data_IF_439747104245
#
_entry.id   IF_439747104245
#
_cell.length_a   1.000
_cell.length_b   1.000
_cell.length_c   1.000
_cell.angle_alpha   90.00
_cell.angle_beta   90.00
_cell.angle_gamma   90.00
#
_symmetry.space_group_name_H-M   'P 1'
#
loop_
_entity.id
_entity.type
_entity.pdbx_description
1 polymer ?
#
# COMPACT_ATOMS: atom_id res chain seq x y z
N UNK A 1 -10.74 -9.26 20.78
CA UNK A 1 -10.37 -8.66 22.36
C UNK A 1 -10.95 -7.18 21.59
N UNK A 2 -11.73 -6.45 22.42
CA UNK A 2 -12.11 -4.82 22.94
C UNK A 2 -13.24 -5.09 23.39
N UNK A 3 -13.38 -5.84 24.89
CA UNK A 3 -14.60 -6.31 25.60
C UNK A 3 -14.49 -5.16 26.90
N UNK A 4 -13.47 -4.29 27.32
CA UNK A 4 -13.29 -3.37 28.07
C UNK A 4 -12.67 -1.75 27.84
N UNK A 5 -13.65 -1.41 26.78
CA UNK A 5 -13.00 -0.07 26.74
C UNK A 5 -14.51 0.81 27.20
N UNK A 6 -14.43 2.20 27.35
CA UNK A 6 -15.62 3.13 27.74
C UNK A 6 -16.23 3.69 27.11
N UNK A 7 -16.23 3.00 25.40
CA UNK A 7 -16.70 3.67 24.01
C UNK A 7 -17.05 2.00 23.17
N UNK A 8 -18.21 2.58 22.75
CA UNK A 8 -18.57 1.89 21.41
C UNK A 8 -18.03 1.48 20.49
N UNK A 9 -17.50 0.19 19.65
CA UNK A 9 -16.57 0.20 18.60
C UNK A 9 -17.58 -0.33 17.55
N UNK A 10 -17.84 0.10 16.45
CA UNK A 10 -18.43 -0.20 14.97
C UNK A 10 -17.59 -0.29 14.21
N UNK A 11 -17.35 -1.66 13.49
CA UNK A 11 -16.97 -2.06 12.41
C UNK A 11 -17.62 -1.44 11.19
N UNK A 12 -16.84 -0.90 9.99
CA UNK A 12 -17.52 -0.45 9.21
C UNK A 12 -16.59 -0.91 7.46
N UNK A 13 -16.91 -2.00 6.85
CA UNK A 13 -16.35 -2.29 5.93
C UNK A 13 -17.38 -1.75 4.31
N UNK A 14 -16.19 -1.22 3.32
CA UNK A 14 -16.85 -0.73 2.24
C UNK A 14 -16.33 -1.08 1.16
N UNK A 15 -17.15 -1.55 0.27
CA UNK A 15 -16.75 -2.08 -0.97
C UNK A 15 -16.17 -1.81 -1.95
N UNK A 16 -15.91 -0.18 -1.86
CA UNK A 16 -15.13 0.33 -2.82
C UNK A 16 -14.76 1.84 -2.33
N UNK A 17 -13.81 2.80 -3.21
CA UNK A 17 -13.57 4.03 -2.86
C UNK A 17 -14.44 5.08 -2.58
N UNK A 18 -15.91 4.76 -3.00
CA UNK A 18 -16.77 6.13 -3.01
C UNK A 18 -17.50 5.92 -2.04
N UNK A 19 -18.44 4.80 -1.43
CA UNK A 19 -18.68 5.10 0.21
C UNK A 19 -17.76 5.29 1.18
N UNK A 20 -16.71 4.66 1.02
CA UNK A 20 -15.71 5.01 1.51
C UNK A 20 -14.84 6.55 1.71
N UNK A 21 -14.83 6.88 0.64
CA UNK A 21 -15.16 8.24 0.66
C UNK A 21 -15.64 9.63 1.00
N UNK A 22 -16.70 8.69 0.58
CA UNK A 22 -18.14 9.65 1.63
C UNK A 22 -18.40 9.39 2.89
N UNK A 23 -18.16 8.61 3.66
CA UNK A 23 -18.14 8.12 5.30
C UNK A 23 -16.76 9.13 5.75
N UNK A 24 -15.73 9.49 5.11
CA UNK A 24 -14.90 10.22 5.33
C UNK A 24 -14.78 11.32 5.34
N UNK A 25 -15.53 11.72 4.14
CA UNK A 25 -16.29 13.42 4.16
C UNK A 25 -17.15 13.35 5.12
N UNK A 26 -18.11 12.78 5.47
CA UNK A 26 -19.03 13.00 6.38
C UNK A 26 -19.10 13.04 7.82
N UNK A 27 -17.47 12.18 8.29
CA UNK A 27 -16.74 12.38 9.32
C UNK A 27 -17.51 10.97 9.75
N UNK A 28 -17.90 10.34 9.18
CA UNK A 28 -18.71 9.34 9.93
C UNK A 28 -17.57 7.72 9.96
N UNK A 29 -16.55 8.21 9.72
CA UNK A 29 -15.38 7.42 10.52
C UNK A 29 -14.07 8.04 11.29
N UNK A 30 -13.69 7.52 12.42
CA UNK A 30 -13.03 8.17 13.94
C UNK A 30 -11.56 7.69 13.14
N UNK A 31 -11.78 6.43 12.82
CA UNK A 31 -9.81 6.00 13.16
C UNK A 31 -9.58 4.65 11.81
N UNK A 32 -9.17 4.40 11.36
CA UNK A 32 -8.54 3.96 10.26
C UNK A 32 -7.46 2.90 9.82
N UNK A 33 -7.39 1.71 9.66
CA UNK A 33 -6.22 1.18 9.16
C UNK A 33 -6.06 1.33 7.86
N UNK A 34 -4.45 1.89 7.32
CA UNK A 34 -3.97 2.54 6.04
C UNK A 34 -2.64 2.19 6.09
N UNK A 35 -2.25 1.85 4.71
CA UNK A 35 -0.31 1.81 4.51
C UNK A 35 -0.04 3.12 4.74
N UNK A 36 1.11 3.21 5.07
CA UNK A 36 2.44 4.46 5.58
C UNK A 36 1.84 4.96 4.20
N UNK A 37 2.25 4.27 2.97
CA UNK A 37 2.32 5.33 1.57
C UNK A 37 1.22 5.61 1.14
N UNK A 38 -0.34 5.41 0.71
CA UNK A 38 -1.28 5.87 0.79
C UNK A 38 -1.90 7.24 1.87
N UNK A 39 -1.46 6.94 3.19
CA UNK A 39 -1.46 8.28 4.43
C UNK A 39 -0.64 9.13 3.70
N UNK A 40 0.51 8.95 3.43
CA UNK A 40 1.67 9.83 2.90
C UNK A 40 0.70 10.80 1.93
N UNK A 41 0.65 9.59 0.51
CA UNK A 41 0.09 10.42 -0.67
C UNK A 41 -1.14 11.17 -0.37
N UNK A 42 -2.60 10.61 0.51
CA UNK A 42 -2.88 11.31 1.27
C UNK A 42 -3.15 12.78 1.47
N UNK A 43 -2.11 12.55 2.17
CA UNK A 43 -1.66 13.85 3.20
C UNK A 43 -1.37 15.23 1.94
N UNK A 44 -0.74 14.75 0.93
CA UNK A 44 0.29 15.46 -0.36
C UNK A 44 -1.01 15.57 -0.88
N UNK A 45 -2.35 15.10 -0.93
CA UNK A 45 -3.59 15.98 -1.81
C UNK A 45 -4.45 16.22 -0.71
N UNK A 46 -3.82 16.79 0.58
CA UNK A 46 -4.38 17.74 1.39
C UNK A 46 -5.51 17.05 2.11
N UNK A 47 -5.57 15.80 2.58
CA UNK A 47 -6.27 14.92 3.66
C UNK A 47 -5.88 15.14 4.99
N UNK A 48 -6.64 15.95 5.90
CA UNK A 48 -6.35 15.92 6.86
C UNK A 48 -6.58 14.96 7.96
N UNK A 49 -5.62 13.44 8.07
CA UNK A 49 -5.42 12.76 8.63
C UNK A 49 -4.13 12.39 9.43
N UNK A 50 -4.31 12.14 10.83
CA UNK A 50 -3.42 11.63 11.89
C UNK A 50 -2.74 9.97 11.77
N UNK A 51 -1.75 10.03 11.80
CA UNK A 51 -1.74 8.77 12.69
C UNK A 51 -1.25 8.78 14.08
N UNK A 52 -2.45 7.87 14.64
CA UNK A 52 -2.30 7.61 15.89
C UNK A 52 -1.73 6.66 16.27
N UNK A 53 -1.35 5.01 15.32
CA UNK A 53 -0.89 4.09 15.58
C UNK A 53 -0.60 3.40 14.69
N UNK A 54 0.50 2.81 14.95
CA UNK A 54 1.51 2.15 13.61
C UNK A 54 1.92 0.56 14.38
N UNK A 55 1.52 -0.02 13.13
CA UNK A 55 2.08 -1.75 12.65
C UNK A 55 3.06 -1.50 11.78
N UNK A 56 4.37 -2.97 11.96
CA UNK A 56 5.12 -2.78 11.08
C UNK A 56 4.45 -4.14 10.09
N UNK A 57 4.33 -3.81 8.66
CA UNK A 57 4.04 -4.95 8.07
C UNK A 57 5.07 -5.09 6.63
N UNK A 58 5.38 -6.62 6.92
CA UNK A 58 6.22 -6.97 5.52
C UNK A 58 5.44 -7.94 4.47
N UNK A 59 5.83 -7.98 3.19
CA UNK A 59 4.79 -8.60 2.22
C UNK A 59 4.96 -7.88 1.18
N UNK A 60 5.89 -6.53 0.94
CA UNK A 60 5.61 -5.84 -0.14
C UNK A 60 6.62 -6.22 -1.22
N UNK A 61 6.44 -6.38 -2.78
CA UNK A 61 7.59 -7.43 -3.95
C UNK A 61 7.49 -6.61 -4.68
N UNK A 62 8.09 -6.54 -5.68
CA UNK A 62 8.29 -6.40 -7.22
C UNK A 62 8.28 -7.87 -7.82
N UNK A 63 7.20 -8.58 -8.60
CA UNK A 63 7.50 -9.15 -9.04
C UNK A 63 7.86 -9.24 -10.22
N UNK A 64 8.65 -10.57 -11.38
CA UNK A 64 8.26 -10.36 -12.88
C UNK A 64 8.16 -12.29 -13.21
N UNK A 65 7.84 -12.23 -14.72
CA UNK A 65 7.94 -13.59 -14.78
C UNK A 65 9.04 -14.61 -14.56
N UNK A 66 8.72 -15.82 -13.98
CA UNK A 66 9.97 -16.27 -13.34
C UNK A 66 10.79 -17.26 -14.37
N UNK A 67 10.60 -16.79 -15.47
CA UNK A 67 11.93 -16.78 -17.50
C UNK A 67 12.24 -15.53 -17.52
N UNK A 68 11.98 -14.68 -17.02
CA UNK A 68 12.30 -13.00 -17.83
C UNK A 68 13.52 -13.26 -16.97
N UNK A 69 14.57 -12.42 -17.83
CA UNK A 69 15.98 -12.54 -17.68
C UNK A 69 16.50 -11.45 -16.44
N UNK A 70 15.55 -10.68 -15.89
CA UNK A 70 15.76 -9.78 -15.00
C UNK A 70 15.91 -10.05 -13.68
N UNK A 71 17.15 -9.83 -12.76
CA UNK A 71 17.27 -9.70 -12.05
C UNK A 71 17.63 -8.94 -10.65
N UNK A 72 17.41 -7.83 -11.11
CA UNK A 72 16.95 -6.21 -10.32
C UNK A 72 16.26 -5.44 -11.28
N UNK A 73 16.42 -4.00 -10.03
CA UNK A 73 15.53 -2.86 -10.78
C UNK A 73 16.18 -2.51 -11.80
N UNK A 74 17.91 -2.36 -12.03
CA UNK A 74 18.50 -1.74 -13.43
C UNK A 74 17.64 -2.50 -14.16
N UNK A 75 17.53 -3.90 -14.50
CA UNK A 75 16.72 -4.79 -15.76
C UNK A 75 15.73 -3.87 -15.89
N UNK A 76 15.00 -3.11 -15.13
CA UNK A 76 13.64 -2.29 -15.47
C UNK A 76 13.81 -1.33 -16.43
N UNK A 77 14.87 -0.51 -16.80
CA UNK A 77 15.18 0.51 -17.04
C UNK A 77 14.31 0.36 -18.75
N UNK A 78 13.18 1.32 -19.15
CA UNK A 78 12.33 1.13 -20.01
C UNK A 78 11.10 0.43 -20.18
N UNK A 79 11.37 -0.64 -19.38
CA UNK A 79 10.34 -1.69 -19.22
C UNK A 79 9.07 -0.85 -18.58
N UNK A 80 7.74 -1.49 -18.95
CA UNK A 80 6.29 -1.63 -18.52
C UNK A 80 6.15 -2.26 -16.70
N UNK A 81 5.94 -1.64 -15.45
CA UNK A 81 5.34 -1.97 -14.92
C UNK A 81 4.47 -1.42 -13.99
N UNK A 82 3.54 -2.43 -13.52
CA UNK A 82 2.46 -2.41 -13.10
C UNK A 82 2.01 -2.14 -11.46
N UNK A 83 1.53 -1.17 -11.28
CA UNK A 83 1.10 -0.46 -9.90
C UNK A 83 0.02 0.14 -9.70
N UNK A 84 -0.98 0.28 -8.57
CA UNK A 84 -1.64 1.24 -8.12
C UNK A 84 -1.11 2.25 -7.71
N UNK A 85 -1.74 3.70 -8.66
CA UNK A 85 -1.37 4.69 -7.84
C UNK A 85 -1.77 5.04 -6.50
N UNK A 86 -0.37 5.65 -6.04
CA UNK A 86 -0.46 5.65 -4.82
C UNK A 86 -0.87 4.98 -3.54
N UNK A 87 -0.47 3.18 -4.03
CA UNK A 87 -0.85 2.85 -2.88
C UNK A 87 0.90 2.23 -2.22
N UNK A 88 1.03 1.37 -1.35
CA UNK A 88 2.42 0.56 -1.27
C UNK A 88 3.34 0.11 -2.51
N UNK A 89 2.69 -0.58 -2.95
CA UNK A 89 3.43 -0.75 -4.46
C UNK A 89 3.74 0.65 -5.33
N UNK A 90 3.10 1.29 -5.42
CA UNK A 90 3.57 2.76 -5.61
C UNK A 90 4.84 3.05 -5.33
N UNK A 91 4.61 3.23 -4.04
CA UNK A 91 6.17 3.73 -3.06
C UNK A 91 7.61 2.89 -3.00
N UNK A 92 7.05 1.38 -3.37
CA UNK A 92 7.84 0.61 -3.44
C UNK A 92 9.03 0.82 -5.21
N UNK A 93 8.30 0.79 -6.21
CA UNK A 93 8.94 1.07 -7.12
C UNK A 93 9.51 2.61 -7.22
N UNK A 94 9.15 3.34 -6.62
CA UNK A 94 9.76 4.55 -6.73
C UNK A 94 10.85 4.92 -5.79
N UNK A 95 10.64 4.10 -4.94
CA UNK A 95 12.03 3.81 -3.96
C UNK A 95 12.95 3.01 -4.20
N UNK A 96 12.92 1.76 -5.03
CA UNK A 96 13.64 1.24 -5.31
C UNK A 96 13.72 1.56 -6.70
N UNK A 97 13.62 2.48 -7.64
CA UNK A 97 14.39 3.14 -8.57
C UNK A 97 15.15 4.29 -7.98
N UNK A 98 14.78 5.01 -6.98
CA UNK A 98 15.59 6.27 -6.12
C UNK A 98 16.94 5.27 -6.00
N UNK A 99 16.83 4.28 -4.81
CA UNK A 99 18.32 3.62 -4.36
C UNK A 99 18.78 2.86 -5.96
N UNK A 100 18.33 2.60 -6.92
CA UNK A 100 19.55 2.50 -7.80
C UNK A 100 20.28 3.65 -8.79
N UNK A 101 19.89 4.91 -8.23
CA UNK A 101 19.91 6.09 -8.87
C UNK A 101 19.16 6.45 -10.38
N UNK A 102 17.80 6.23 -10.02
CA UNK A 102 17.16 5.95 -11.54
C UNK A 102 15.87 7.25 -10.86
N UNK A 103 15.17 7.48 -12.00
CA UNK A 103 14.79 8.97 -12.13
C UNK A 103 12.92 7.39 -12.14
N UNK A 104 11.91 8.89 -11.93
CA UNK A 104 10.67 7.63 -12.37
C UNK A 104 10.51 7.84 -13.78
N UNK A 105 10.83 8.20 -14.35
CA UNK A 105 10.50 7.82 -16.08
C UNK A 105 11.73 6.83 -16.56
N UNK A 106 12.60 6.72 -15.80
CA UNK A 106 12.88 4.77 -16.08
C UNK A 106 12.05 3.72 -16.08
N UNK A 107 10.67 4.16 -16.10
CA UNK A 107 9.48 2.93 -16.40
C UNK A 107 8.63 3.68 -17.42
N UNK A 108 8.39 2.67 -17.54
CA UNK A 108 6.91 2.97 -18.38
C UNK A 108 5.28 2.39 -17.34
N UNK A 109 4.95 3.15 -16.62
CA UNK A 109 3.89 3.28 -15.72
C UNK A 109 2.90 2.57 -16.41
N UNK A 110 2.42 1.19 -15.39
CA UNK A 110 0.69 0.96 -15.91
C UNK A 110 0.07 0.92 -14.59
N UNK A 111 -0.86 1.49 -14.26
CA UNK A 111 -2.18 1.91 -13.74
C UNK A 111 -2.92 0.50 -13.21
N UNK A 112 -2.90 -0.33 -12.72
CA UNK A 112 -3.90 -1.69 -12.93
C UNK A 112 -3.83 -1.75 -11.29
N UNK A 113 -5.56 -2.40 -11.11
CA UNK A 113 -5.84 -3.22 -9.60
C UNK A 113 -4.92 -4.81 -9.99
N UNK A 114 -5.07 -5.40 -9.19
CA UNK A 114 -4.32 -6.93 -8.58
C UNK A 114 -4.51 -7.17 -9.84
N UNK A 115 -5.92 -7.90 -9.72
CA UNK A 115 -6.39 -8.85 -10.69
C UNK A 115 -6.22 -8.70 -11.75
N UNK A 116 -6.08 -7.63 -12.66
CA UNK A 116 -6.02 -7.30 -14.26
C UNK A 116 -4.46 -7.14 -14.20
N UNK A 117 -3.61 -6.53 -13.21
CA UNK A 117 -2.40 -6.69 -13.80
C UNK A 117 -1.40 -8.27 -13.23
N UNK A 118 -2.09 -9.14 -12.63
CA UNK A 118 -1.87 -10.58 -12.65
C UNK A 118 -2.01 -10.74 -13.76
N UNK A 119 -3.35 -11.05 -14.49
CA UNK A 119 -3.44 -11.32 -15.81
C UNK A 119 -2.15 -10.68 -16.87
N UNK A 120 -2.19 -9.21 -17.01
CA UNK A 120 -1.29 -8.34 -17.98
C UNK A 120 0.22 -8.80 -17.91
N UNK A 121 1.09 -9.47 -16.32
CA UNK A 121 1.76 -10.06 -16.29
C UNK A 121 2.24 -11.40 -16.81
N UNK A 122 0.82 -12.35 -16.49
CA UNK A 122 0.78 -13.65 -17.37
C UNK A 122 0.67 -13.87 -18.77
N UNK A 123 0.07 -12.59 -19.38
CA UNK A 123 -0.10 -12.53 -20.95
C UNK A 123 1.17 -11.55 -21.30
N UNK A 124 2.00 -11.27 -20.62
CA UNK A 124 3.27 -10.60 -21.25
C UNK A 124 3.00 -9.02 -21.60
N UNK A 125 2.01 -8.45 -21.36
CA UNK A 125 1.65 -7.18 -21.75
C UNK A 125 2.42 -6.19 -20.98
N UNK A 126 3.07 -6.64 -19.59
CA UNK A 126 3.72 -5.87 -18.95
C UNK A 126 4.99 -6.63 -18.42
N UNK A 127 5.88 -6.46 -17.88
CA UNK A 127 7.43 -6.97 -17.64
C UNK A 127 7.22 -7.25 -16.13
N UNK A 128 6.94 -6.20 -15.53
CA UNK A 128 6.96 -6.74 -13.75
C UNK A 128 5.30 -5.84 -13.27
N UNK A 129 5.17 -6.51 -11.83
CA UNK A 129 4.26 -5.70 -10.76
C UNK A 129 4.91 -5.26 -10.07
N UNK A 130 4.50 -4.37 -8.87
CA UNK A 130 4.69 -4.27 -7.69
C UNK A 130 3.72 -4.05 -6.65
N UNK A 131 3.46 -4.82 -6.28
CA UNK A 131 2.17 -4.93 -5.01
C UNK A 131 2.63 -5.17 -3.61
N UNK A 132 1.51 -5.29 -2.76
CA UNK A 132 1.63 -5.68 -1.23
C UNK A 132 0.55 -7.52 -1.18
N UNK A 133 0.62 -8.05 -0.30
CA UNK A 133 -0.21 -8.84 0.23
C UNK A 133 -1.22 -8.76 0.62
N UNK A 134 -2.53 -9.47 0.22
CA UNK A 134 -2.28 -11.22 0.04
C UNK A 134 -1.76 -11.11 -1.38
N UNK A 135 -2.54 -10.14 -2.34
CA UNK A 135 -2.13 -9.68 -3.38
C UNK A 135 -1.18 -10.74 -4.31
N UNK A 136 0.00 -10.57 -3.59
CA UNK A 136 1.55 -11.48 -4.02
C UNK A 136 0.95 -12.44 -4.01
N UNK A 137 0.69 -13.47 -2.74
CA UNK A 137 0.68 -14.95 -2.75
C UNK A 137 -0.41 -15.35 -3.10
N UNK A 138 -1.39 -14.35 -3.78
CA UNK A 138 -2.67 -15.02 -4.56
C UNK A 138 -2.47 -14.85 -5.69
N UNK A 139 -1.80 -13.71 -6.16
CA UNK A 139 -1.47 -14.08 -7.78
C UNK A 139 -0.40 -14.12 -8.17
N UNK A 140 0.80 -14.57 -7.82
CA UNK A 140 1.55 -14.85 -8.09
C UNK A 140 2.48 -15.96 -6.95
N UNK A 141 2.80 -17.15 -7.60
CA UNK A 141 3.43 -18.07 -7.17
C UNK A 141 4.58 -18.26 -7.11
N UNK A 142 5.68 -17.21 -7.36
CA UNK A 142 6.49 -17.00 -7.31
C UNK A 142 7.66 -15.27 -7.31
N UNK A 143 8.19 -15.15 -6.76
CA UNK A 143 8.66 -13.85 -5.82
C UNK A 143 9.88 -13.68 -6.28
N UNK A 144 10.30 -12.08 -6.99
CA UNK A 144 11.85 -12.29 -7.30
C UNK A 144 12.32 -11.05 -6.38
N UNK A 145 11.79 -10.12 -6.14
CA UNK A 145 12.40 -9.27 -4.89
C UNK A 145 11.52 -8.69 -3.54
N UNK A 146 11.81 -8.86 -2.62
CA UNK A 146 10.85 -8.91 -1.46
C UNK A 146 12.12 -7.25 -0.57
N UNK A 147 11.58 -6.49 -0.18
CA UNK A 147 11.96 -5.40 -0.02
C UNK A 147 12.68 -5.11 1.65
N UNK A 148 14.05 -5.02 1.92
CA UNK A 148 14.59 -5.25 3.13
C UNK A 148 14.14 -3.94 4.36
N UNK A 149 14.23 -4.85 5.12
CA UNK A 149 14.15 -4.13 6.76
C UNK A 149 14.28 -2.72 7.01
N UNK A 150 13.52 -1.91 6.92
CA UNK A 150 13.30 -0.36 7.39
C UNK A 150 13.18 -0.87 9.28
N UNK A 151 14.08 0.23 9.47
CA UNK A 151 14.49 0.44 11.37
C UNK A 151 13.97 1.54 11.33
N UNK A 152 12.69 2.35 11.63
CA UNK A 152 12.30 3.49 12.03
C UNK A 152 12.01 3.25 13.57
N UNK A 153 13.04 4.37 14.46
CA UNK A 153 12.61 4.30 15.48
C UNK A 153 11.78 5.51 15.78
N UNK A 154 10.55 5.30 16.56
CA UNK A 154 9.04 5.59 17.11
C UNK A 154 9.36 6.31 18.45
N UNK A 155 8.88 7.97 18.60
CA UNK A 155 8.90 9.06 19.39
C UNK A 155 8.17 8.43 20.27
N UNK A 156 7.87 8.05 21.46
CA UNK A 156 6.51 8.04 22.42
C UNK A 156 5.95 9.70 22.52
N UNK A 157 4.72 9.72 22.06
CA UNK A 157 4.11 11.19 23.03
C UNK A 157 3.32 10.51 23.65
N UNK A 158 2.92 10.96 24.89
CA UNK A 158 1.85 10.90 25.80
C UNK A 158 0.42 11.79 25.33
N UNK A 159 -0.31 10.95 25.69
CA UNK A 159 -1.93 11.99 25.54
C UNK A 159 -2.78 11.11 26.61
N UNK A 160 -3.88 11.92 27.07
CA UNK A 160 -4.42 11.85 28.37
C UNK A 160 -5.99 11.99 27.18
N UNK A 161 -6.93 11.14 27.65
CA UNK A 161 -8.36 10.47 27.54
C UNK A 161 -9.19 11.37 27.57
N UNK A 162 -10.39 11.87 26.92
CA UNK A 162 -11.73 12.20 27.06
C UNK A 162 -12.62 11.33 26.67
N UNK A 163 -13.78 10.97 27.02
CA UNK A 163 -14.22 9.87 26.76
C UNK A 163 -15.62 10.46 25.19
N UNK A 164 -15.30 9.65 24.07
CA UNK A 164 -15.37 9.74 22.59
C UNK A 164 -16.17 8.02 22.12
N UNK A 165 -16.86 8.14 21.28
CA UNK A 165 -17.15 6.56 20.32
C UNK A 165 -16.11 6.47 19.02
N UNK A 166 -15.66 5.61 18.91
CA UNK A 166 -14.43 5.26 18.13
C UNK A 166 -14.63 3.81 17.08
N UNK A 167 -14.83 4.45 15.82
CA UNK A 167 -15.23 3.70 14.79
C UNK A 167 -13.65 3.71 14.10
N UNK A 168 -13.31 1.83 13.89
CA UNK A 168 -12.21 1.25 13.37
C UNK A 168 -12.46 1.02 11.81
N UNK A 169 -11.55 0.87 10.64
CA UNK A 169 -11.84 0.47 9.34
C UNK A 169 -10.65 -0.18 9.74
N UNK A 170 -10.39 -1.49 8.89
CA UNK A 170 -9.45 -2.73 7.97
C UNK A 170 -9.95 -2.82 6.53
N UNK A 171 -9.15 -2.88 5.91
CA UNK A 171 -8.87 -3.39 4.37
C UNK A 171 -8.20 -4.34 4.12
N UNK A 172 -8.66 -5.24 3.36
CA UNK A 172 -8.23 -6.24 2.85
C UNK A 172 -7.59 -6.06 1.90
#
# INVERSE_FOLDING_TARGET
MLKNVPYQVEWSEFPNAAPLREALAAGALDAGSVGDAPLTFAGARGVKAKAIFATKYEGNAIIVKTDAPYQGIKDLFGKKVAFVKGSAGHALILQSLKEAGLKEDAITPAFLPPAEATLALTNGSIDAVSFWEPYISIGFRSVLLQAPRLRIKLHKTKHSAAPARVRFLHQR
#
